data_IF_289490077036
#
_entry.id   IF_289490077036
#
_cell.length_a   1.000
_cell.length_b   1.000
_cell.length_c   1.000
_cell.angle_alpha   90.00
_cell.angle_beta   90.00
_cell.angle_gamma   90.00
#
_symmetry.space_group_name_H-M   'P 1'
#
loop_
_entity.id
_entity.type
_entity.pdbx_description
1 polymer ?
#
# COMPACT_ATOMS: atom_id res chain seq x y z
N UNK A 1 8.62 -19.44 1.80
CA UNK A 1 7.23 -18.57 2.84
C UNK A 1 6.29 -17.74 1.68
N UNK A 2 5.39 -18.01 1.51
CA UNK A 2 4.13 -17.05 1.48
C UNK A 2 3.80 -16.22 2.18
N UNK A 3 4.14 -14.81 0.94
CA UNK A 3 3.80 -13.26 1.69
C UNK A 3 2.23 -13.42 1.96
N UNK A 4 1.75 -12.33 3.06
CA UNK A 4 0.87 -11.87 3.40
C UNK A 4 0.29 -11.07 2.22
N UNK A 5 -1.11 -11.70 1.55
CA UNK A 5 -1.53 -10.47 1.16
C UNK A 5 -2.74 -9.45 1.31
N UNK A 6 -2.02 -8.12 1.09
CA UNK A 6 -3.35 -7.33 1.63
C UNK A 6 -3.59 -5.95 0.77
N UNK A 7 -4.54 -5.34 1.09
CA UNK A 7 -4.53 -3.67 0.52
C UNK A 7 -4.87 -2.89 1.63
N UNK A 8 -4.76 -1.33 0.79
CA UNK A 8 -4.78 -0.43 1.64
C UNK A 8 -5.75 0.21 1.45
N UNK A 9 -6.66 0.50 2.72
CA UNK A 9 -7.97 1.28 2.66
C UNK A 9 -7.61 2.72 3.11
N UNK A 10 -7.80 3.96 2.56
CA UNK A 10 -7.37 5.16 2.94
C UNK A 10 -5.99 5.32 2.47
N UNK A 11 -5.54 6.27 1.44
CA UNK A 11 -4.41 6.30 1.26
C UNK A 11 -3.92 7.99 0.87
N UNK A 12 -3.84 8.35 2.39
CA UNK A 12 -3.30 9.75 2.76
C UNK A 12 -1.95 9.72 3.25
N UNK A 13 -2.13 10.77 3.92
CA UNK A 13 -0.20 10.79 3.90
C UNK A 13 0.57 9.47 4.84
N UNK A 14 -0.26 9.22 5.60
CA UNK A 14 0.78 8.11 6.49
C UNK A 14 0.51 6.89 5.37
N UNK A 15 -0.25 6.48 4.81
CA UNK A 15 -0.12 5.40 3.54
C UNK A 15 0.84 5.51 3.08
N UNK A 16 1.13 6.66 2.01
CA UNK A 16 1.93 7.14 1.64
C UNK A 16 3.72 7.19 1.87
N UNK A 17 3.53 7.98 3.31
CA UNK A 17 5.35 8.39 3.73
C UNK A 17 5.26 7.17 4.62
N UNK A 18 4.50 6.60 4.80
CA UNK A 18 5.28 5.86 6.18
C UNK A 18 4.78 4.43 6.04
N UNK A 19 3.61 3.42 5.48
CA UNK A 19 3.34 2.38 5.46
C UNK A 19 3.98 2.06 4.38
N UNK A 20 3.50 2.84 2.55
CA UNK A 20 4.68 1.94 1.80
C UNK A 20 5.67 1.75 1.93
N UNK A 21 6.51 2.44 2.77
CA UNK A 21 7.97 2.11 2.72
C UNK A 21 7.99 1.54 3.58
N UNK A 22 7.87 1.18 4.63
CA UNK A 22 7.54 0.08 5.50
C UNK A 22 7.51 -1.28 5.16
N UNK A 23 6.28 -1.11 4.08
CA UNK A 23 5.69 -2.29 3.20
C UNK A 23 6.39 -3.20 2.36
N UNK A 24 7.54 -1.86 1.42
CA UNK A 24 8.58 -2.30 0.59
C UNK A 24 9.64 -2.71 1.19
N UNK A 25 10.21 -2.06 2.43
CA UNK A 25 11.45 -2.71 3.12
C UNK A 25 10.55 -4.31 3.66
N UNK A 26 9.47 -4.15 4.01
CA UNK A 26 9.04 -6.16 4.43
C UNK A 26 8.55 -6.63 3.07
N UNK A 27 9.18 -6.23 2.20
CA UNK A 27 8.42 -6.96 0.91
C UNK A 27 8.81 -8.43 0.86
N UNK A 28 9.37 -8.87 1.80
CA UNK A 28 9.79 -10.72 1.89
C UNK A 28 7.99 -11.25 2.47
N UNK A 29 7.56 -10.31 3.34
CA UNK A 29 6.60 -10.92 4.03
C UNK A 29 5.56 -10.22 3.76
N UNK A 30 5.60 -9.16 3.22
CA UNK A 30 3.78 -8.72 2.63
C UNK A 30 4.15 -8.26 1.36
N UNK A 31 2.55 -8.48 0.89
CA UNK A 31 2.77 -7.68 -0.64
C UNK A 31 1.09 -7.32 -0.80
N UNK A 32 1.51 -5.81 -1.18
CA UNK A 32 0.26 -4.88 -1.27
C UNK A 32 -0.29 -5.32 -2.94
N UNK A 33 -1.59 -6.02 -2.65
CA UNK A 33 -2.27 -6.12 -4.18
C UNK A 33 -3.44 -5.26 -4.37
N UNK A 34 -3.45 -4.14 -4.26
CA UNK A 34 -4.98 -3.29 -4.19
C UNK A 34 -5.08 -2.00 -3.08
N UNK A 35 -5.53 -0.86 -3.56
CA UNK A 35 -5.49 0.09 -2.95
C UNK A 35 -7.10 0.72 -2.78
N UNK A 36 -7.47 1.17 -2.31
CA UNK A 36 -8.62 2.05 -2.10
C UNK A 36 -8.67 3.29 -1.24
N UNK A 37 -9.58 4.58 -2.08
CA UNK A 37 -9.69 5.62 -1.04
C UNK A 37 -10.65 6.28 -2.21
N UNK A 38 -11.06 7.33 -1.66
CA UNK A 38 -12.81 8.03 -1.86
C UNK A 38 -11.80 9.16 -2.91
N UNK A 39 -10.36 9.74 -3.12
CA UNK A 39 -9.83 10.42 -4.32
C UNK A 39 -9.40 9.09 -4.73
N UNK A 40 -9.98 9.12 -6.19
CA UNK A 40 -9.07 8.05 -6.92
C UNK A 40 -7.72 8.40 -7.71
N UNK A 41 -7.49 9.61 -7.34
CA UNK A 41 -6.16 10.20 -7.45
C UNK A 41 -4.75 9.57 -6.44
N UNK A 42 -5.53 9.24 -5.22
CA UNK A 42 -4.54 9.01 -4.02
C UNK A 42 -4.68 7.19 -4.16
N UNK A 43 -5.54 6.59 -4.71
CA UNK A 43 -5.74 5.44 -4.83
C UNK A 43 -5.03 4.83 -6.14
N UNK A 44 -4.57 5.67 -7.24
CA UNK A 44 -3.95 5.36 -8.31
C UNK A 44 -2.58 5.62 -7.66
N UNK A 45 -2.08 6.72 -6.84
CA UNK A 45 -0.96 7.26 -7.00
C UNK A 45 -0.05 5.81 -5.92
N UNK A 46 -0.96 5.62 -4.81
CA UNK A 46 -1.15 4.10 -4.03
C UNK A 46 -0.41 2.93 -4.80
N UNK A 47 -1.28 2.81 -5.69
CA UNK A 47 -1.41 1.32 -6.36
C UNK A 47 -0.35 1.28 -7.67
N UNK A 48 0.26 2.65 -7.68
CA UNK A 48 1.64 2.70 -8.65
C UNK A 48 2.71 2.58 -8.30
N UNK A 49 2.83 2.30 -6.83
CA UNK A 49 4.25 2.22 -5.80
C UNK A 49 4.09 0.32 -5.25
#
# INVERSE_FOLDING_TARGET
MNRIKMGIVGCGAIAQVQHMPNLHDLQARFEVTWACDVSEGAARFVAGK
#
